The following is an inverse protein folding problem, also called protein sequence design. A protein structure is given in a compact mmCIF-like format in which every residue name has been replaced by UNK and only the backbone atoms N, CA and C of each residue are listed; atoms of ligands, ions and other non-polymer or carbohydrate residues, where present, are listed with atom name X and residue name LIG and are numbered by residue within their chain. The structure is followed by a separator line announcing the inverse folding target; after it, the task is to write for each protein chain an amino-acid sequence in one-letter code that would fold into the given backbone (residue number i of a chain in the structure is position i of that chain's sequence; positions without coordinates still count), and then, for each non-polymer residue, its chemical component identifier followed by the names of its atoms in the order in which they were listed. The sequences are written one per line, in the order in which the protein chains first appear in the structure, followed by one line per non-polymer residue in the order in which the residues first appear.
data_IF_113658520144
#
_entry.id   IF_113658520144
#
_cell.length_a   1.000
_cell.length_b   1.000
_cell.length_c   1.000
_cell.angle_alpha   90.00
_cell.angle_beta   90.00
_cell.angle_gamma   90.00
#
_symmetry.space_group_name_H-M   'P 1'
#
loop_
_entity.id
_entity.type
_entity.pdbx_description
1 polymer ?
#
# COMPACT_ATOMS: atom_id res chain seq x y z
N UNK A 1 -4.64 -20.98 -18.47
CA UNK A 1 -4.40 -19.48 -17.96
C UNK A 1 -5.47 -19.27 -16.64
N UNK A 2 -4.47 -18.85 -15.28
CA UNK A 2 -4.40 -19.12 -14.41
C UNK A 2 -5.43 -17.80 -13.72
N UNK A 3 -6.85 -18.36 -13.15
CA UNK A 3 -7.62 -16.92 -12.75
C UNK A 3 -7.23 -16.78 -11.05
N UNK A 4 -6.60 -15.73 -10.80
CA UNK A 4 -6.46 -14.87 -9.19
C UNK A 4 -8.08 -14.28 -8.81
N UNK A 5 -8.88 -15.18 -8.32
CA UNK A 5 -9.85 -14.47 -8.03
C UNK A 5 -9.54 -13.43 -6.81
N UNK A 6 -9.85 -12.40 -6.99
CA UNK A 6 -9.94 -11.19 -5.22
C UNK A 6 -10.91 -11.02 -5.28
N UNK A 7 -12.17 -11.54 -4.48
CA UNK A 7 -13.42 -11.12 -3.91
C UNK A 7 -13.44 -10.33 -3.24
N UNK A 8 -12.22 -9.76 -2.66
CA UNK A 8 -12.32 -8.47 -1.38
C UNK A 8 -12.31 -6.79 -2.68
N UNK A 9 -11.74 -7.36 -3.80
CA UNK A 9 -11.49 -6.17 -4.84
C UNK A 9 -12.82 -5.18 -5.05
N UNK A 10 -13.85 -5.96 -5.16
CA UNK A 10 -14.38 -4.79 -5.24
C UNK A 10 -14.92 -3.78 -4.26
N UNK A 11 -15.00 -4.41 -3.22
CA UNK A 11 -15.54 -3.65 -2.21
C UNK A 11 -14.16 -2.56 -1.76
N UNK A 12 -13.16 -2.91 -1.82
CA UNK A 12 -11.76 -2.07 -1.67
C UNK A 12 -12.16 -1.05 -2.23
N UNK A 13 -12.07 -1.18 -4.06
CA UNK A 13 -12.30 0.12 -4.90
C UNK A 13 -13.48 1.00 -4.55
N UNK A 14 -14.26 0.94 -4.15
CA UNK A 14 -15.74 1.28 -4.24
C UNK A 14 -15.34 2.15 -2.60
N UNK A 15 -14.27 1.73 -1.83
CA UNK A 15 -14.22 2.46 -0.31
C UNK A 15 -13.01 3.78 -1.05
N UNK A 16 -12.23 3.78 -1.87
CA UNK A 16 -11.65 4.56 -2.17
C UNK A 16 -12.27 5.86 -2.42
N UNK A 17 -12.53 6.80 -1.32
CA UNK A 17 -12.75 8.00 -1.60
C UNK A 17 -11.95 8.75 -2.44
N UNK A 18 -12.10 9.57 -3.96
CA UNK A 18 -11.65 10.25 -4.66
C UNK A 18 -10.35 11.33 -3.91
N UNK A 19 -10.62 11.75 -2.74
CA UNK A 19 -9.45 12.48 -1.34
C UNK A 19 -8.04 12.31 -1.47
N UNK A 20 -7.77 10.96 -1.88
CA UNK A 20 -6.28 10.50 -1.81
C UNK A 20 -5.46 11.65 -2.55
N UNK A 21 -5.36 12.79 -2.55
CA UNK A 21 -4.37 13.39 -3.80
C UNK A 21 -2.96 13.02 -3.31
N UNK A 22 -2.71 11.92 -2.68
CA UNK A 22 -0.90 10.78 -2.62
C UNK A 22 -0.45 10.02 -3.42
N UNK A 23 0.29 10.12 -3.57
CA UNK A 23 1.64 8.92 -3.74
C UNK A 23 1.61 8.20 -2.50
N UNK A 24 1.34 7.00 -2.42
CA UNK A 24 1.57 6.09 -0.83
C UNK A 24 2.63 6.18 -0.78
N UNK A 25 3.64 5.24 -1.53
CA UNK A 25 4.88 4.93 -1.78
C UNK A 25 5.70 6.33 -1.39
N UNK A 26 5.26 7.32 -1.65
CA UNK A 26 6.10 8.93 -1.28
C UNK A 26 6.00 9.38 0.28
N UNK A 27 4.33 9.30 0.42
CA UNK A 27 3.85 9.69 2.09
C UNK A 27 4.39 9.13 2.87
N UNK A 28 3.61 7.21 2.97
CA UNK A 28 4.64 6.31 3.57
C UNK A 28 5.52 6.63 4.26
N UNK A 29 6.37 6.46 3.68
CA UNK A 29 8.31 6.71 4.06
C UNK A 29 8.33 7.75 5.14
N UNK A 30 7.69 8.45 4.51
CA UNK A 30 8.14 9.89 5.10
C UNK A 30 7.58 10.56 6.83
N UNK A 31 6.73 9.28 6.83
CA UNK A 31 5.90 9.03 8.71
C UNK A 31 6.87 8.75 9.26
N UNK A 32 7.72 7.67 8.71
CA UNK A 32 8.82 7.00 9.68
C UNK A 32 7.52 6.40 10.82
N UNK A 33 6.83 5.72 10.31
CA UNK A 33 5.46 4.96 11.35
C UNK A 33 5.49 3.19 10.31
N UNK A 34 7.09 2.66 10.39
CA UNK A 34 7.51 1.54 9.54
C UNK A 34 6.21 -0.05 9.69
N UNK A 35 6.01 -0.38 11.02
CA UNK A 35 5.11 -1.19 11.26
C UNK A 35 3.72 -0.50 11.09
N UNK A 36 3.65 0.26 10.76
CA UNK A 36 1.78 1.11 11.14
C UNK A 36 2.06 1.01 9.08
N UNK A 37 2.98 1.48 8.35
CA UNK A 37 2.73 1.27 7.24
C UNK A 37 3.16 0.05 6.54
N UNK A 38 3.42 -0.72 6.98
CA UNK A 38 3.89 -2.07 6.83
C UNK A 38 4.89 -1.99 5.97
N UNK A 39 5.98 -0.84 6.34
CA UNK A 39 7.47 -1.07 5.63
C UNK A 39 8.48 -2.06 6.28
N UNK A 40 8.61 -3.17 6.10
CA UNK A 40 9.46 -4.16 6.29
C UNK A 40 11.07 -3.75 6.83
N UNK A 41 11.78 -2.81 5.72
CA UNK A 41 13.05 -2.68 5.33
C UNK A 41 13.05 -1.59 5.05
N UNK A 42 14.22 -0.69 5.01
CA UNK A 42 14.74 0.72 4.34
C UNK A 42 16.48 0.33 4.05
N UNK A 43 16.49 0.76 2.78
CA UNK A 43 17.98 0.99 2.55
C UNK A 43 18.25 2.34 2.00
N UNK A 44 19.21 2.95 1.26
CA UNK A 44 20.02 4.09 0.76
C UNK A 44 18.56 4.83 -0.24
N UNK A 45 18.63 3.50 -0.83
CA UNK A 45 17.10 3.89 -2.20
C UNK A 45 16.39 3.31 -2.37
N UNK A 46 16.00 2.19 -1.50
CA UNK A 46 14.74 1.53 -2.07
C UNK A 46 14.19 1.14 -0.13
N UNK A 47 13.09 1.04 -0.29
CA UNK A 47 12.44 -0.18 0.97
C UNK A 47 11.54 -0.89 0.53
N UNK A 48 11.33 -1.97 1.58
CA UNK A 48 10.15 -2.94 1.32
C UNK A 48 9.01 -2.59 2.00
N UNK A 49 7.59 -2.73 0.89
CA UNK A 49 6.66 -2.71 2.15
C UNK A 49 5.78 -4.17 1.59
N UNK A 50 4.78 -4.25 2.33
CA UNK A 50 3.99 -5.50 2.23
C UNK A 50 2.75 -5.00 1.53
N UNK A 51 2.23 -5.44 0.71
CA UNK A 51 0.87 -5.58 0.10
C UNK A 51 -0.07 -6.04 1.49
N UNK A 52 -1.22 -5.18 1.78
CA UNK A 52 -2.19 -4.92 2.79
C UNK A 52 -3.24 -6.65 2.16
N UNK A 53 -3.29 -6.91 1.25
CA UNK A 53 -4.14 -7.50 0.81
C UNK A 53 -3.86 -8.96 -0.17
#
# INVERSE_FOLDING_TARGET
MNRMWAPWRTKYINTIDRKGKGCIFCAMPKQRQDKKNLILFRSKHCYVIMNLF
#
